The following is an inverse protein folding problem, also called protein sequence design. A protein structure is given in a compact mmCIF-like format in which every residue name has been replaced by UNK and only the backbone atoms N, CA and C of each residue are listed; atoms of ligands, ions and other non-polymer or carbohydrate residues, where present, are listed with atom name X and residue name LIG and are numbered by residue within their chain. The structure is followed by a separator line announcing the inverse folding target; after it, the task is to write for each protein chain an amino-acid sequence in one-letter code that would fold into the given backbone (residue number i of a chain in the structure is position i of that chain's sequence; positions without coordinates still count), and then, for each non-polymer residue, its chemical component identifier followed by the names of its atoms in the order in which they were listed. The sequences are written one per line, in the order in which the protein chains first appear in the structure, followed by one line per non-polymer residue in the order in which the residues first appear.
data_IF_647852539088
#
_entry.id   IF_647852539088
#
_cell.length_a   1.000
_cell.length_b   1.000
_cell.length_c   1.000
_cell.angle_alpha   90.00
_cell.angle_beta   90.00
_cell.angle_gamma   90.00
#
_symmetry.space_group_name_H-M   'P 1'
#
loop_
_entity.id
_entity.type
_entity.pdbx_description
1 polymer ?
#
# COMPACT_ATOMS: atom_id res chain seq x y z
N UNK A 1 -12.00 -6.33 -9.68
CA UNK A 1 -11.47 -5.53 -8.62
C UNK A 1 -9.92 -5.00 -9.07
N UNK A 2 -9.35 -4.43 -8.48
CA UNK A 2 -8.02 -3.75 -8.96
C UNK A 2 -7.09 -4.13 -7.84
N UNK A 3 -5.85 -4.08 -8.38
CA UNK A 3 -4.34 -4.67 -8.09
C UNK A 3 -3.30 -3.94 -8.66
N UNK A 4 -2.32 -3.52 -7.92
CA UNK A 4 -1.13 -3.37 -7.93
C UNK A 4 0.02 -3.40 -7.15
N UNK A 5 1.77 -3.45 -7.82
CA UNK A 5 2.70 -3.27 -6.67
C UNK A 5 3.03 -2.44 -6.53
N UNK A 6 3.89 -2.37 -5.31
CA UNK A 6 4.49 -0.81 -5.16
C UNK A 6 4.16 0.38 -5.26
N UNK A 7 4.31 1.11 -6.09
CA UNK A 7 3.41 2.46 -7.08
C UNK A 7 2.21 2.05 -7.24
N UNK A 8 2.14 0.64 -8.22
CA UNK A 8 1.10 0.44 -8.34
C UNK A 8 -0.34 0.11 -7.02
N UNK A 9 0.48 -0.17 -5.73
CA UNK A 9 -0.26 -0.86 -4.31
C UNK A 9 -0.56 0.69 -4.22
N UNK A 10 0.58 1.58 -3.99
CA UNK A 10 -0.35 3.11 -3.09
C UNK A 10 -1.21 3.52 -4.32
N UNK A 11 -0.89 3.33 -5.86
CA UNK A 11 -2.75 3.80 -6.57
C UNK A 11 -3.56 2.83 -6.72
N UNK A 12 -3.33 1.19 -6.50
CA UNK A 12 -4.54 0.72 -5.91
C UNK A 12 -5.51 1.47 -4.52
N UNK A 13 -5.07 1.54 -3.96
CA UNK A 13 -5.78 2.42 -2.26
C UNK A 13 -5.60 3.42 -2.68
N UNK A 14 -5.31 4.11 -3.35
CA UNK A 14 -5.77 5.66 -3.73
C UNK A 14 -6.66 5.34 -4.77
N UNK A 15 -7.24 4.73 -5.56
CA UNK A 15 -8.71 4.60 -6.09
C UNK A 15 -9.32 3.90 -5.64
N UNK A 16 -8.92 2.77 -4.34
CA UNK A 16 -10.38 2.28 -4.00
C UNK A 16 -10.99 3.38 -2.70
N UNK A 17 -10.40 4.55 -2.22
CA UNK A 17 -10.66 5.34 -1.43
C UNK A 17 -11.26 6.80 -1.76
N UNK A 18 -11.01 6.71 -3.33
CA UNK A 18 -11.55 8.00 -4.28
C UNK A 18 -12.58 7.72 -5.21
N UNK A 19 -12.57 6.01 -5.57
CA UNK A 19 -13.88 5.56 -6.48
C UNK A 19 -14.73 4.37 -5.61
N UNK A 20 -16.09 4.15 -5.78
CA UNK A 20 -16.38 3.53 -4.88
C UNK A 20 -17.05 2.54 -6.32
N UNK A 21 -16.71 2.29 -7.31
CA UNK A 21 -16.91 1.39 -8.02
C UNK A 21 -16.28 0.16 -8.33
N UNK A 22 -14.84 0.06 -7.31
CA UNK A 22 -13.59 -1.22 -7.02
C UNK A 22 -14.97 -2.14 -6.04
N UNK A 23 -14.51 -3.64 -6.68
CA UNK A 23 -15.83 -4.45 -5.86
C UNK A 23 -14.24 -5.09 -4.55
N UNK A 24 -13.18 -4.54 -4.82
CA UNK A 24 -12.28 -5.55 -3.84
C UNK A 24 -10.69 -4.74 -4.71
N UNK A 25 -9.63 -4.58 -3.87
CA UNK A 25 -8.59 -4.24 -4.00
C UNK A 25 -7.53 -5.08 -3.27
N UNK A 26 -6.15 -5.15 -4.22
CA UNK A 26 -5.83 -5.82 -4.01
C UNK A 26 -4.04 -5.12 -4.10
N UNK A 27 -3.58 -4.47 -2.89
CA UNK A 27 -2.41 -3.63 -3.11
C UNK A 27 -1.26 -4.19 -2.31
N UNK A 28 0.06 -4.77 -3.24
CA UNK A 28 1.01 -5.41 -2.86
C UNK A 28 2.20 -4.40 -2.47
N UNK A 29 2.71 -4.54 -1.35
CA UNK A 29 3.84 -3.74 -1.19
C UNK A 29 4.00 -2.57 -1.64
N UNK A 30 2.80 -1.91 -1.10
CA UNK A 30 2.50 -0.43 -1.80
C UNK A 30 3.43 0.64 -0.68
N UNK A 31 3.56 1.30 -2.01
CA UNK A 31 4.63 2.71 -2.07
C UNK A 31 3.48 3.60 -1.31
N UNK A 32 3.64 4.83 -1.73
CA UNK A 32 3.08 6.41 -1.42
C UNK A 32 2.32 6.22 0.05
N UNK A 33 2.40 5.76 0.85
CA UNK A 33 2.33 5.61 1.78
C UNK A 33 2.92 6.11 3.22
N UNK A 34 2.49 6.63 4.10
CA UNK A 34 3.20 7.61 5.13
C UNK A 34 4.54 8.45 5.00
N UNK A 35 4.72 9.80 4.05
CA UNK A 35 5.59 9.51 3.27
C UNK A 35 6.87 10.14 4.04
N UNK A 36 6.57 10.81 5.16
CA UNK A 36 7.70 10.90 6.10
C UNK A 36 7.94 10.15 7.00
N UNK A 37 7.64 9.20 7.77
CA UNK A 37 8.07 8.44 8.00
C UNK A 37 9.23 7.58 7.00
N UNK A 38 8.90 7.03 5.29
CA UNK A 38 8.92 6.07 5.00
C UNK A 38 10.53 6.78 4.50
N UNK A 39 10.35 8.25 4.36
CA UNK A 39 11.60 9.27 4.11
C UNK A 39 12.49 9.18 4.66
N UNK A 40 12.29 8.99 6.55
CA UNK A 40 13.47 8.76 7.13
C UNK A 40 13.82 7.39 7.54
N UNK A 41 12.98 6.08 7.03
CA UNK A 41 13.71 5.02 6.82
C UNK A 41 14.16 3.86 5.69
N UNK A 42 13.63 4.65 4.87
CA UNK A 42 13.76 3.74 3.36
C UNK A 42 15.32 3.82 3.21
N UNK A 43 16.17 2.82 2.78
CA UNK A 43 17.37 2.69 2.71
C UNK A 43 17.71 2.74 0.89
N UNK A 44 16.81 2.71 0.50
CA UNK A 44 16.61 2.53 -1.27
C UNK A 44 15.59 3.62 -1.94
N UNK A 45 15.82 4.12 -2.84
CA UNK A 45 14.82 4.69 -3.39
C UNK A 45 13.61 4.22 -3.88
N UNK A 46 12.18 4.73 -4.26
CA UNK A 46 12.28 6.28 -4.40
C UNK A 46 12.09 7.51 -3.68
N UNK A 47 11.50 6.61 -2.06
CA UNK A 47 11.43 7.97 -1.17
C UNK A 47 12.54 8.80 -0.79
N UNK A 48 13.89 8.02 -1.23
CA UNK A 48 15.08 8.83 -0.67
C UNK A 48 15.27 10.38 -1.77
N UNK A 49 14.36 10.29 -3.04
CA UNK A 49 13.82 11.40 -3.04
C UNK A 49 13.50 12.92 -3.46
N UNK A 50 13.04 12.23 -1.89
CA UNK A 50 12.18 13.49 -1.40
C UNK A 50 12.91 14.30 -0.42
N UNK A 51 14.21 13.46 0.49
CA UNK A 51 15.33 13.92 1.19
C UNK A 51 16.11 14.19 0.39
N UNK A 52 16.68 13.71 -0.75
CA UNK A 52 17.51 14.71 -1.66
C UNK A 52 16.49 16.24 -2.51
N UNK A 53 15.60 16.26 -2.96
CA UNK A 53 14.84 17.31 -2.74
C UNK A 53 14.97 18.51 -1.16
N UNK A 54 14.82 18.05 -0.25
CA UNK A 54 14.70 18.62 1.13
C UNK A 54 16.03 19.15 1.34
N UNK A 55 17.06 18.29 1.04
CA UNK A 55 18.72 18.73 1.12
C UNK A 55 18.87 19.78 0.43
N UNK A 56 18.30 19.79 -0.62
CA UNK A 56 18.69 21.31 -1.77
C UNK A 56 18.06 22.14 -1.20
N UNK A 57 16.81 22.26 -0.90
CA UNK A 57 15.78 23.70 -0.84
C UNK A 57 15.26 23.13 0.66
N UNK A 58 16.06 23.17 1.56
CA UNK A 58 15.20 23.23 3.45
C UNK A 58 14.43 24.01 3.73
N UNK A 59 14.43 24.87 2.90
CA UNK A 59 12.99 26.08 3.07
C UNK A 59 11.74 25.78 2.48
N UNK A 60 11.92 24.60 1.88
CA UNK A 60 10.42 23.51 1.35
C UNK A 60 10.16 23.31 2.35
N UNK A 61 10.14 22.25 3.30
CA UNK A 61 9.79 21.25 4.16
C UNK A 61 8.43 21.85 4.59
N UNK A 62 8.00 22.44 4.96
CA UNK A 62 6.06 22.48 5.11
C UNK A 62 5.37 22.57 4.14
N UNK A 63 5.82 22.96 3.38
CA UNK A 63 5.23 22.73 1.51
C UNK A 63 5.22 21.62 0.77
N UNK A 64 6.46 20.85 1.04
CA UNK A 64 6.46 19.59 0.66
C UNK A 64 5.67 18.52 0.90
N UNK A 65 5.68 18.69 2.86
CA UNK A 65 5.20 17.61 3.16
C UNK A 65 3.25 18.13 3.34
N UNK A 66 3.06 19.60 3.59
CA UNK A 66 1.89 19.69 3.05
C UNK A 66 1.23 18.80 1.59
N UNK A 67 1.74 18.93 0.68
CA UNK A 67 1.87 18.76 -1.03
C UNK A 67 1.43 17.31 -0.72
N UNK A 68 2.54 16.09 -0.07
CA UNK A 68 2.30 15.13 0.37
C UNK A 68 1.18 14.60 0.96
N UNK A 69 0.75 15.46 1.85
CA UNK A 69 0.05 14.70 2.39
C UNK A 69 -1.47 14.33 1.81
N UNK A 70 -1.69 14.93 0.78
CA UNK A 70 -2.64 15.01 -0.41
C UNK A 70 -3.08 13.76 -1.06
N UNK A 71 -1.37 12.93 -0.83
CA UNK A 71 -1.28 11.86 -1.73
C UNK A 71 -0.85 10.68 -0.61
N UNK A 72 -1.30 10.89 0.70
CA UNK A 72 -0.59 10.26 1.61
C UNK A 72 -1.52 8.79 1.27
N UNK A 73 -1.59 7.53 1.37
CA UNK A 73 -2.49 6.48 1.36
C UNK A 73 -2.87 6.45 3.17
N UNK A 74 -2.11 6.36 3.72
CA UNK A 74 -1.76 6.42 5.38
C UNK A 74 -3.36 7.78 5.70
N UNK A 75 -3.70 8.85 5.27
CA UNK A 75 -4.71 9.62 5.19
C UNK A 75 -6.09 9.31 4.01
N UNK A 76 -5.70 8.75 2.86
CA UNK A 76 -6.42 8.30 2.22
C UNK A 76 -7.61 6.49 2.76
N UNK A 77 -6.53 6.09 3.33
CA UNK A 77 -6.88 4.44 4.16
C UNK A 77 -8.36 4.82 4.48
N UNK A 78 -8.70 5.40 5.57
CA UNK A 78 -9.91 5.56 6.12
C UNK A 78 -11.80 5.71 5.48
N UNK A 79 -11.33 5.93 3.87
CA UNK A 79 -12.24 6.13 2.91
C UNK A 79 -12.39 4.88 2.37
N UNK A 80 -11.56 3.90 1.94
CA UNK A 80 -11.90 2.59 1.76
C UNK A 80 -12.57 1.94 2.43
N UNK A 81 -13.68 1.59 0.68
CA UNK A 81 -15.01 0.88 1.38
C UNK A 81 -15.18 -0.62 0.70
N UNK A 82 -14.42 -0.98 -0.09
CA UNK A 82 -13.78 -1.95 -0.63
C UNK A 82 -13.21 -3.20 0.27
N UNK A 83 -12.89 -4.63 0.21
CA UNK A 83 -12.48 -5.20 1.06
C UNK A 83 -11.29 -5.39 0.34
N UNK A 84 -10.04 -5.47 0.94
CA UNK A 84 -8.73 -5.07 0.96
C UNK A 84 -7.78 -6.08 1.22
N UNK A 85 -6.96 -6.70 0.05
CA UNK A 85 -5.58 -7.61 0.76
C UNK A 85 -4.56 -6.73 0.51
N UNK A 86 -3.54 -6.95 1.16
CA UNK A 86 -2.03 -6.45 0.97
C UNK A 86 -1.55 -7.16 1.54
N UNK A 87 0.13 -7.04 0.95
CA UNK A 87 1.14 -7.84 1.57
C UNK A 87 2.11 -7.26 2.16
N UNK A 88 3.15 -7.48 2.92
CA UNK A 88 4.85 -6.64 3.57
C UNK A 88 4.88 -7.70 3.16
N UNK A 89 6.56 -7.08 2.99
CA UNK A 89 8.02 -7.61 3.44
C UNK A 89 8.49 -7.51 4.64
N UNK A 90 8.47 -8.03 5.49
CA UNK A 90 9.62 -7.24 6.77
C UNK A 90 10.94 -6.75 6.21
N UNK A 91 11.78 -7.38 5.30
CA UNK A 91 13.07 -7.06 4.96
C UNK A 91 13.07 -5.62 3.75
N UNK A 92 11.92 -5.02 3.52
CA UNK A 92 11.97 -4.04 2.60
C UNK A 92 12.07 -3.30 2.79
N UNK A 93 13.50 -2.92 2.06
CA UNK A 93 13.85 -1.69 2.52
C UNK A 93 13.93 -0.43 1.67
N UNK A 94 12.52 -0.88 0.43
CA UNK A 94 12.48 0.55 -0.59
C UNK A 94 10.89 1.15 0.28
N UNK A 95 9.84 0.12 0.77
CA UNK A 95 8.81 0.23 1.22
C UNK A 95 8.65 -0.03 2.29
N UNK A 96 9.27 0.76 3.28
CA UNK A 96 9.63 0.05 4.72
C UNK A 96 8.00 -0.62 5.62
N UNK A 97 8.16 -1.48 6.56
CA UNK A 97 7.17 -1.98 6.77
C UNK A 97 5.96 -1.56 7.74
N UNK A 98 6.97 -0.26 8.76
CA UNK A 98 5.99 0.80 9.10
C UNK A 98 5.17 1.65 8.21
N UNK A 99 5.64 2.10 7.28
CA UNK A 99 5.30 2.47 6.41
C UNK A 99 3.61 1.87 5.63
N UNK A 100 4.03 0.51 5.08
CA UNK A 100 2.55 -0.05 4.95
C UNK A 100 1.56 0.02 5.92
N UNK A 101 2.43 -0.93 7.14
CA UNK A 101 1.16 -1.03 8.49
C UNK A 101 0.08 0.50 8.18
N UNK A 102 1.28 1.80 8.45
CA UNK A 102 0.47 2.94 8.80
C UNK A 102 -0.46 2.89 7.86
N UNK A 103 -0.56 2.55 6.77
CA UNK A 103 -1.59 2.67 5.57
C UNK A 103 -2.71 1.44 6.62
N UNK A 104 -2.14 0.38 5.83
CA UNK A 104 -3.05 -0.71 6.24
C UNK A 104 -3.62 -0.74 7.91
N UNK A 105 -3.64 0.05 8.97
CA UNK A 105 -3.88 0.38 9.75
C UNK A 105 -5.05 1.35 10.52
N UNK A 106 -5.38 1.90 9.30
CA UNK A 106 -6.09 2.79 8.84
C UNK A 106 -7.32 2.64 8.43
N UNK A 107 -7.00 1.79 7.64
CA UNK A 107 -8.60 0.88 6.59
C UNK A 107 -9.73 0.35 7.55
N UNK A 108 -10.59 0.83 7.54
CA UNK A 108 -12.11 0.49 8.27
C UNK A 108 -12.68 -0.60 7.78
N UNK A 109 -12.47 -1.15 6.44
CA UNK A 109 -13.31 -2.01 5.22
C UNK A 109 -12.54 -3.27 5.95
N UNK A 110 -13.17 -4.32 5.12
CA UNK A 110 -12.51 -5.52 5.63
C UNK A 110 -11.53 -5.88 4.62
N UNK A 111 -10.50 -6.82 5.83
CA UNK A 111 -8.58 -6.28 5.18
C UNK A 111 -7.90 -7.63 5.63
N UNK A 112 -7.25 -8.23 4.94
CA UNK A 112 -5.94 -9.24 5.16
C UNK A 112 -5.09 -8.85 4.65
N UNK A 113 -3.85 -9.12 5.51
CA UNK A 113 -2.41 -8.88 5.63
C UNK A 113 -1.77 -9.91 5.36
N UNK A 114 -0.87 -10.37 4.51
CA UNK A 114 0.22 -11.14 3.94
C UNK A 114 1.39 -10.56 4.39
N UNK A 115 1.89 -11.72 5.03
CA UNK A 115 2.92 -10.94 6.24
C UNK A 115 4.42 -12.10 5.67
N UNK A 116 5.08 -11.20 5.02
CA UNK A 116 6.80 -11.98 4.37
C UNK A 116 8.07 -11.97 5.61
N UNK A 117 8.26 -12.74 6.44
CA UNK A 117 9.58 -12.17 7.40
C UNK A 117 10.65 -12.29 6.67
N UNK A 118 11.34 -12.34 6.06
CA UNK A 118 12.17 -12.62 5.40
C UNK A 118 12.57 -11.88 3.49
N UNK A 119 11.50 -11.57 3.42
CA UNK A 119 11.38 -11.10 2.00
C UNK A 119 11.74 -9.69 1.79
N UNK A 120 12.33 -9.18 1.28
CA UNK A 120 12.42 -7.74 0.49
C UNK A 120 11.43 -7.14 -0.26
N UNK A 121 11.68 -6.14 -1.07
CA UNK A 121 10.90 -5.62 -2.20
C UNK A 121 10.96 -6.81 -3.58
N UNK A 122 10.12 -7.56 -3.18
CA UNK A 122 9.42 -8.50 -4.33
C UNK A 122 8.35 -8.38 -4.44
N UNK A 123 8.14 -9.53 -5.16
CA UNK A 123 7.10 -10.30 -6.11
C UNK A 123 6.73 -11.62 -5.37
N UNK A 124 5.76 -11.94 -4.70
CA UNK A 124 5.94 -13.22 -4.01
C UNK A 124 5.26 -14.12 -4.48
N UNK A 125 5.14 -14.97 -5.22
CA UNK A 125 4.56 -16.33 -5.95
C UNK A 125 3.22 -16.77 -4.93
N UNK A 126 4.01 -17.04 -3.80
CA UNK A 126 2.72 -17.97 -2.85
C UNK A 126 1.80 -16.45 -2.75
N UNK A 127 1.79 -15.12 -3.07
CA UNK A 127 0.59 -14.52 -3.13
C UNK A 127 -0.67 -14.86 -4.01
N UNK A 128 -0.11 -15.28 -5.10
CA UNK A 128 -1.12 -15.40 -5.98
C UNK A 128 -2.19 -16.24 -5.85
N UNK A 129 -2.20 -17.31 -4.98
CA UNK A 129 -2.87 -18.26 -4.73
C UNK A 129 -4.36 -17.34 -3.34
N UNK A 130 -3.56 -16.67 -3.04
CA UNK A 130 -4.44 -16.12 -1.89
C UNK A 130 -5.05 -14.50 -2.59
N UNK A 131 -4.54 -14.10 -3.58
CA UNK A 131 -4.90 -13.08 -4.26
C UNK A 131 -6.59 -13.63 -5.64
N UNK A 132 -6.45 -15.15 -5.73
CA UNK A 132 -7.16 -15.99 -6.36
C UNK A 132 -8.49 -15.72 -5.58
N UNK A 133 -7.90 -16.65 -4.30
CA UNK A 133 -9.05 -17.33 -2.90
C UNK A 133 -9.40 -15.81 -3.14
N UNK A 134 -8.69 -14.04 -2.59
CA UNK A 134 -9.71 -13.12 -2.76
C UNK A 134 -10.53 -12.51 -3.51
N UNK A 135 -10.01 -12.40 -4.82
CA UNK A 135 -10.99 -12.39 -5.76
C UNK A 135 -12.08 -13.21 -5.88
N UNK A 136 -12.02 -14.34 -5.94
CA UNK A 136 -12.94 -15.42 -5.75
C UNK A 136 -14.35 -15.03 -4.60
N UNK A 137 -13.79 -15.06 -3.72
CA UNK A 137 -14.46 -14.29 -2.31
C UNK A 137 -15.25 -13.25 -2.85
N UNK A 138 -15.26 -12.12 -3.27
CA UNK A 138 -15.96 -11.29 -3.74
C UNK A 138 -16.38 -10.52 -4.84
N UNK A 139 -15.86 -11.63 -6.18
CA UNK A 139 -16.79 -11.52 -7.36
C UNK A 139 -17.32 -12.54 -7.47
N UNK A 140 -17.41 -14.05 -7.08
CA UNK A 140 -17.98 -14.83 -7.67
C UNK A 140 -19.27 -15.40 -6.55
N UNK A 141 -18.40 -15.48 -5.12
CA UNK A 141 -19.20 -15.30 -4.14
C UNK A 141 -18.43 -16.93 -3.13
N UNK A 142 -18.94 -16.95 -1.87
CA UNK A 142 -18.33 -18.03 -1.11
C UNK A 142 -18.49 -19.32 -1.86
N UNK A 143 -19.32 -19.40 -2.15
CA UNK A 143 -20.20 -20.84 -2.47
C UNK A 143 -19.63 -21.88 -3.51
N UNK A 144 -18.50 -20.94 -4.40
CA UNK A 144 -18.22 -21.14 -5.35
C UNK A 144 -16.62 -22.34 -5.83
N UNK A 145 -16.11 -21.77 -4.20
CA UNK A 145 -14.46 -22.69 -4.22
C UNK A 145 -14.62 -23.94 -4.46
N UNK A 146 -13.79 -24.67 -4.47
CA UNK A 146 -13.82 -26.30 -4.36
C UNK A 146 -13.09 -26.16 -2.92
N UNK A 147 -13.31 -27.12 -2.63
CA UNK A 147 -13.25 -27.83 -0.94
C UNK A 147 -11.70 -28.34 -0.68
#
# INVERSE_FOLDING_TARGET
GIMGISQGGGLTLAVAALDSRPVLAMAEVPYLCHFKRATDLAARGPYLEIADYLRRWPKQDEQVWRTLSYFDNMNLAPWIKCPVLMDVGLQDDICPPSSVYAAYNKIMAPKQMKVYPYHSHASVEDLWEEKYRWAHRYLMGMDTLPA
#
